data_IF_049352297208
#
_entry.id   IF_049352297208
#
_cell.length_a   1.000
_cell.length_b   1.000
_cell.length_c   1.000
_cell.angle_alpha   90.00
_cell.angle_beta   90.00
_cell.angle_gamma   90.00
#
_symmetry.space_group_name_H-M   'P 1'
#
loop_
_entity.id
_entity.type
_entity.pdbx_description
1 polymer ?
#
# COMPACT_ATOMS: atom_id res chain seq x y z
N UNK A 1 -8.02 8.76 2.36
CA UNK A 1 -6.51 8.09 2.84
C UNK A 1 -5.99 8.25 4.07
N UNK A 2 -6.84 9.26 4.80
CA UNK A 2 -6.09 8.85 6.39
C UNK A 2 -5.03 9.84 6.33
N UNK A 3 -3.55 9.91 5.76
CA UNK A 3 -2.71 10.80 5.85
C UNK A 3 -2.49 12.15 5.20
N UNK A 4 -1.42 12.40 5.67
CA UNK A 4 -0.98 14.09 4.74
C UNK A 4 -0.35 13.96 3.19
N UNK A 5 -0.77 14.24 2.25
CA UNK A 5 0.38 14.25 1.05
C UNK A 5 1.01 15.48 0.87
N UNK A 6 2.54 15.54 0.51
CA UNK A 6 3.01 16.16 0.33
C UNK A 6 3.47 15.98 -1.07
N UNK A 7 3.96 16.96 -1.93
CA UNK A 7 4.82 16.96 -3.07
C UNK A 7 5.85 18.12 -3.39
N UNK A 8 7.02 17.88 -3.20
CA UNK A 8 7.78 18.69 -3.26
C UNK A 8 8.56 18.53 -4.83
N UNK A 9 8.96 19.49 -5.32
CA UNK A 9 9.75 19.75 -6.20
C UNK A 9 10.82 20.78 -6.46
N UNK A 10 11.58 20.14 -6.52
CA UNK A 10 13.56 20.26 -6.94
C UNK A 10 13.47 20.59 -8.37
N UNK A 11 13.75 22.26 -8.41
CA UNK A 11 13.70 22.63 -9.78
C UNK A 11 13.30 23.75 -9.76
N UNK A 12 13.73 24.63 -11.07
CA UNK A 12 13.23 26.24 -11.32
C UNK A 12 11.72 26.12 -11.86
N UNK A 13 11.18 24.72 -12.40
CA UNK A 13 9.84 24.45 -12.50
C UNK A 13 9.07 23.79 -12.04
N UNK A 14 7.72 24.93 -11.31
CA UNK A 14 7.05 24.58 -10.72
C UNK A 14 5.76 24.92 -11.81
N UNK A 15 4.82 23.98 -11.69
CA UNK A 15 3.27 24.11 -12.15
C UNK A 15 2.50 23.79 -11.73
N UNK A 16 1.72 24.91 -11.05
CA UNK A 16 0.26 24.56 -10.06
C UNK A 16 -1.05 23.54 -10.78
N UNK A 17 -0.86 23.37 -12.32
CA UNK A 17 -2.12 22.84 -12.78
C UNK A 17 -1.64 21.18 -12.60
N UNK A 18 -0.19 21.15 -12.71
CA UNK A 18 0.27 19.73 -12.92
C UNK A 18 0.05 19.29 -11.29
N UNK A 19 0.37 20.29 -10.73
CA UNK A 19 0.24 19.59 -8.92
C UNK A 19 -0.92 19.53 -8.33
N UNK A 20 -2.38 20.46 -8.92
CA UNK A 20 -3.49 19.78 -8.64
C UNK A 20 -4.08 18.54 -9.02
N UNK A 21 -3.49 18.65 -10.26
CA UNK A 21 -3.55 17.15 -11.07
C UNK A 21 -3.12 16.33 -10.15
N UNK A 22 -2.50 15.95 -10.16
CA UNK A 22 -1.73 15.08 -8.78
C UNK A 22 -2.15 15.22 -7.63
N UNK A 23 -2.67 16.30 -7.45
CA UNK A 23 -3.56 15.78 -6.04
C UNK A 23 -5.30 15.32 -5.77
N UNK A 24 -5.31 15.66 -7.44
CA UNK A 24 -7.05 15.13 -7.67
C UNK A 24 -6.52 13.49 -8.01
N UNK A 25 -5.59 12.54 -8.00
CA UNK A 25 -5.84 11.10 -8.31
C UNK A 25 -5.66 10.57 -6.74
N UNK A 26 -5.46 11.42 -5.67
CA UNK A 26 -5.27 10.31 -4.76
C UNK A 26 -7.07 11.14 -3.59
N UNK A 27 -7.51 11.97 -4.07
CA UNK A 27 -9.11 12.02 -4.35
C UNK A 27 -10.12 11.22 -4.98
N UNK A 28 -9.62 10.96 -5.93
CA UNK A 28 -10.38 9.92 -6.69
C UNK A 28 -9.98 8.80 -6.36
N UNK A 29 -8.92 8.17 -6.25
CA UNK A 29 -8.42 6.54 -5.91
C UNK A 29 -9.11 6.92 -4.38
N UNK A 30 -9.10 7.56 -3.30
CA UNK A 30 -9.80 7.16 -1.97
C UNK A 30 -10.98 7.35 -2.46
N UNK A 31 -12.09 8.27 -2.97
CA UNK A 31 -13.45 7.69 -3.32
C UNK A 31 -13.68 6.27 -3.95
N UNK A 32 -12.90 6.04 -4.78
CA UNK A 32 -13.24 4.85 -5.48
C UNK A 32 -12.83 3.51 -4.65
N UNK A 33 -11.60 3.46 -3.65
CA UNK A 33 -11.20 2.23 -3.36
C UNK A 33 -11.57 2.24 -1.71
N UNK A 34 -12.22 3.36 -1.02
CA UNK A 34 -12.51 3.22 0.58
C UNK A 34 -13.61 1.98 1.00
N UNK A 35 -13.26 1.31 1.68
CA UNK A 35 -14.56 0.44 2.77
C UNK A 35 -15.35 1.20 3.45
N UNK A 36 -14.90 2.84 3.99
CA UNK A 36 -15.21 3.39 4.55
C UNK A 36 -16.73 4.87 4.41
N UNK A 37 -16.93 4.47 3.09
CA UNK A 37 -18.01 5.01 2.56
C UNK A 37 -18.72 4.09 1.69
N UNK A 38 -20.36 3.64 1.76
CA UNK A 38 -20.87 3.00 1.42
C UNK A 38 -21.50 2.98 -0.12
N UNK A 39 -21.14 4.36 -0.92
CA UNK A 39 -21.53 4.84 -1.84
C UNK A 39 -20.07 4.71 -2.71
N UNK A 40 -19.41 4.37 -2.18
CA UNK A 40 -17.96 4.09 -2.70
C UNK A 40 -18.03 2.74 -4.09
N UNK A 41 -17.01 2.91 -5.17
CA UNK A 41 -16.98 1.74 -5.92
C UNK A 41 -16.84 0.46 -5.38
N UNK A 42 -16.17 0.59 -4.49
CA UNK A 42 -15.67 -0.88 -3.82
C UNK A 42 -17.01 -1.24 -2.98
N UNK A 43 -17.40 -0.94 -1.83
CA UNK A 43 -18.45 -0.76 -1.45
C UNK A 43 -19.79 -1.31 -2.23
N UNK A 44 -19.93 -0.83 -3.20
CA UNK A 44 -21.04 -1.31 -4.48
C UNK A 44 -20.65 -2.53 -4.77
N UNK A 45 -19.47 -2.71 -5.59
CA UNK A 45 -18.64 -4.16 -5.46
C UNK A 45 -19.35 -5.12 -4.55
N UNK A 46 -19.07 -4.83 -3.23
CA UNK A 46 -19.35 -5.87 -1.73
C UNK A 46 -20.68 -6.25 -1.86
N UNK A 47 -22.01 -5.75 -1.85
CA UNK A 47 -22.59 -5.66 -1.96
C UNK A 47 -23.50 -6.75 -2.81
N UNK A 48 -22.73 -7.12 -4.51
CA UNK A 48 -23.39 -8.06 -5.08
C UNK A 48 -22.43 -9.00 -5.31
N UNK A 49 -22.68 -10.31 -4.33
CA UNK A 49 -22.48 -11.43 -4.47
C UNK A 49 -22.86 -11.83 -5.53
N UNK A 50 -21.89 -12.99 -6.17
CA UNK A 50 -21.45 -13.68 -7.39
C UNK A 50 -22.02 -13.48 -8.36
N UNK A 51 -22.14 -12.11 -8.46
CA UNK A 51 -22.53 -11.11 -10.05
C UNK A 51 -20.60 -11.26 -10.67
N UNK A 52 -21.12 -11.06 -11.90
CA UNK A 52 -19.67 -10.59 -12.34
C UNK A 52 -20.17 -8.79 -12.89
N UNK A 53 -18.93 -8.09 -12.03
CA UNK A 53 -19.19 -6.76 -11.87
C UNK A 53 -18.75 -5.66 -12.84
N UNK A 54 -18.93 -5.28 -13.67
CA UNK A 54 -18.33 -4.10 -14.10
C UNK A 54 -17.52 -2.88 -13.43
N UNK A 55 -16.40 -2.70 -13.35
CA UNK A 55 -15.94 -1.68 -12.78
C UNK A 55 -15.07 -0.96 -13.24
N UNK A 56 -14.86 0.44 -12.63
CA UNK A 56 -13.52 1.18 -13.22
C UNK A 56 -12.43 0.90 -13.47
N UNK A 57 -11.59 1.31 -14.49
CA UNK A 57 -10.07 0.38 -14.58
C UNK A 57 -9.16 0.86 -13.18
N UNK A 58 -9.89 2.10 -12.58
CA UNK A 58 -9.15 1.96 -11.38
C UNK A 58 -9.29 0.96 -10.46
N UNK A 59 -10.30 0.86 -9.70
CA UNK A 59 -10.83 -0.33 -8.80
C UNK A 59 -10.62 -1.62 -9.75
N UNK A 60 -10.68 -1.95 -11.34
CA UNK A 60 -10.03 -3.60 -11.42
C UNK A 60 -8.35 -3.30 -11.22
N UNK A 61 -7.86 -2.54 -11.35
CA UNK A 61 -6.01 -2.90 -11.66
C UNK A 61 -5.99 -2.79 -10.24
N UNK A 62 -6.76 -1.93 -9.34
CA UNK A 62 -5.88 -2.09 -7.61
C UNK A 62 -6.36 -3.29 -7.10
N UNK A 63 -7.37 -4.21 -7.69
CA UNK A 63 -7.89 -5.94 -7.44
C UNK A 63 -7.28 -6.58 -7.92
N UNK A 64 -6.91 -6.50 -9.11
CA UNK A 64 -6.08 -7.28 -9.70
C UNK A 64 -4.49 -7.44 -9.21
N UNK A 65 -4.06 -6.25 -9.15
CA UNK A 65 -2.80 -6.25 -8.74
C UNK A 65 -2.57 -7.08 -7.27
N UNK A 66 -3.69 -6.24 -6.15
CA UNK A 66 -3.89 -6.81 -5.04
C UNK A 66 -4.20 -8.30 -4.72
N UNK A 67 -4.44 -9.80 -5.56
CA UNK A 67 -4.98 -10.47 -5.90
C UNK A 67 -3.82 -11.47 -6.24
N UNK A 68 -2.61 -10.48 -7.44
CA UNK A 68 -1.74 -10.86 -7.77
C UNK A 68 -0.61 -10.98 -6.54
N UNK A 69 -0.28 -10.12 -5.76
CA UNK A 69 0.41 -9.99 -4.26
C UNK A 69 0.19 -10.77 -3.19
N UNK A 70 -1.38 -10.95 -3.31
CA UNK A 70 -1.77 -12.45 -2.20
C UNK A 70 -1.38 -13.55 -2.78
N UNK A 71 -1.42 -13.60 -4.05
CA UNK A 71 -1.20 -15.29 -5.24
C UNK A 71 0.62 -15.07 -4.51
N UNK A 72 1.43 -14.61 -4.81
CA UNK A 72 2.33 -14.54 -4.35
C UNK A 72 3.42 -14.56 -3.26
N UNK A 73 2.64 -14.16 -2.29
CA UNK A 73 2.75 -13.99 -0.90
C UNK A 73 2.11 -15.35 -0.36
N UNK A 74 1.83 -16.45 -0.84
CA UNK A 74 0.56 -17.50 -0.49
C UNK A 74 -0.17 -16.88 0.21
N UNK A 75 -1.02 -15.69 0.30
CA UNK A 75 -1.82 -15.39 1.44
C UNK A 75 -1.71 -14.65 2.68
N UNK A 76 -0.55 -14.12 2.50
CA UNK A 76 0.42 -13.26 3.83
C UNK A 76 -0.18 -11.98 3.73
N UNK A 77 -0.11 -11.47 2.48
CA UNK A 77 -0.72 -10.29 1.97
C UNK A 77 -2.57 -11.10 1.48
N UNK A 78 -3.45 -10.39 1.75
CA UNK A 78 -4.76 -10.85 1.55
C UNK A 78 -5.88 -9.54 1.02
N UNK A 79 -5.88 -9.14 0.36
CA UNK A 79 -7.13 -7.85 0.32
C UNK A 79 -8.34 -8.05 1.03
N UNK A 80 -8.76 -9.60 1.31
CA UNK A 80 -9.97 -9.86 1.85
C UNK A 80 -10.27 -9.81 3.13
N UNK A 81 -9.17 -8.98 4.17
CA UNK A 81 -9.27 -8.70 5.38
C UNK A 81 -10.26 -7.68 6.24
N UNK A 82 -10.61 -7.32 4.89
CA UNK A 82 -11.49 -5.86 5.13
C UNK A 82 -12.51 -6.14 6.62
N UNK A 83 -13.41 -7.18 6.67
CA UNK A 83 -14.18 -7.49 7.55
C UNK A 83 -13.15 -8.08 9.04
N UNK A 84 -12.25 -8.20 9.13
CA UNK A 84 -11.05 -8.35 10.51
C UNK A 84 -11.05 -7.12 10.95
N UNK A 85 -10.00 -6.47 9.71
CA UNK A 85 -10.18 -5.18 10.17
C UNK A 85 -11.11 -4.37 10.93
N UNK A 86 -12.19 -4.39 10.75
CA UNK A 86 -13.48 -4.10 11.37
C UNK A 86 -13.64 -4.55 12.40
N UNK A 87 -13.11 -5.87 13.26
CA UNK A 87 -13.13 -6.44 14.30
C UNK A 87 -12.43 -6.01 14.89
N UNK A 88 -11.04 -5.83 14.28
CA UNK A 88 -9.97 -5.10 15.05
C UNK A 88 -10.24 -3.42 15.41
N UNK A 89 -11.22 -3.20 15.10
CA UNK A 89 -11.49 -1.67 15.38
C UNK A 89 -11.06 -0.85 14.56
N UNK A 90 -10.35 -1.29 13.52
CA UNK A 90 -10.34 -0.39 11.88
C UNK A 90 -11.14 -0.11 11.42
N UNK A 91 -12.30 0.77 11.88
CA UNK A 91 -13.59 0.87 11.29
C UNK A 91 -14.00 2.46 11.33
N UNK A 92 -13.14 3.15 12.02
CA UNK A 92 -13.32 4.69 11.81
C UNK A 92 -13.02 5.64 10.75
N UNK A 93 -13.88 5.63 10.57
CA UNK A 93 -13.66 6.81 8.98
C UNK A 93 -12.58 8.10 9.58
N UNK A 94 -11.49 8.61 8.86
CA UNK A 94 -10.41 9.19 9.20
C UNK A 94 -11.12 11.13 9.41
N UNK A 95 -11.87 11.57 8.44
CA UNK A 95 -12.40 12.65 8.06
C UNK A 95 -13.32 13.02 9.36
N UNK A 96 -14.51 11.98 9.32
CA UNK A 96 -15.40 12.02 10.20
C UNK A 96 -15.17 11.95 11.87
N UNK A 97 -14.60 11.02 12.07
CA UNK A 97 -14.66 10.38 13.65
C UNK A 97 -15.54 9.56 13.55
N UNK A 98 -16.30 8.84 12.47
CA UNK A 98 -17.39 7.98 12.72
C UNK A 98 -17.65 6.80 12.42
N UNK A 99 -17.63 6.04 13.41
CA UNK A 99 -17.65 4.16 13.68
C UNK A 99 -18.40 3.39 11.72
N UNK A 100 -17.82 2.78 11.03
CA UNK A 100 -17.64 2.44 9.77
C UNK A 100 -18.08 1.10 10.04
N UNK A 101 -19.27 0.38 9.96
CA UNK A 101 -19.72 -0.93 9.95
C UNK A 101 -20.16 -1.31 8.68
N UNK A 102 -19.47 -2.40 7.98
CA UNK A 102 -20.01 -3.24 6.45
C UNK A 102 -20.91 -3.95 6.68
N UNK A 103 -22.15 -4.12 6.40
CA UNK A 103 -23.92 -4.44 6.35
C UNK A 103 -23.41 -5.90 5.82
N UNK A 104 -22.37 -5.81 5.20
CA UNK A 104 -21.93 -7.12 4.21
C UNK A 104 -21.43 -8.05 5.41
N UNK A 105 -22.28 -9.28 5.95
CA UNK A 105 -21.08 -10.31 6.77
C UNK A 105 -20.39 -11.28 6.09
N UNK A 106 -19.17 -11.26 5.92
CA UNK A 106 -18.72 -11.94 5.64
C UNK A 106 -18.25 -13.61 5.70
N UNK A 107 -18.21 -13.93 4.79
CA UNK A 107 -18.26 -15.83 5.11
C UNK A 107 -16.82 -16.46 5.95
N UNK A 108 -17.24 -17.05 6.43
CA UNK A 108 -16.03 -17.58 7.62
C UNK A 108 -14.90 -18.17 6.17
N UNK A 109 -13.50 -18.37 6.63
CA UNK A 109 -12.44 -18.60 5.66
C UNK A 109 -12.41 -17.86 4.52
N UNK A 110 -13.05 -17.11 4.24
CA UNK A 110 -12.84 -16.34 3.40
C UNK A 110 -11.34 -15.91 2.34
N UNK A 111 -11.23 -16.16 1.23
CA UNK A 111 -9.25 -15.53 0.95
C UNK A 111 -9.47 -14.97 -0.68
N UNK A 112 -8.50 -14.52 -0.86
CA UNK A 112 -8.38 -13.49 -2.56
C UNK A 112 -8.86 -14.96 -3.26
N UNK A 113 -8.93 -16.19 -3.04
CA UNK A 113 -9.29 -17.07 -3.91
C UNK A 113 -11.03 -17.06 -4.15
N UNK A 114 -11.45 -16.12 -3.25
CA UNK A 114 -12.98 -15.96 -3.70
C UNK A 114 -13.03 -14.82 -4.29
N UNK A 115 -12.15 -14.48 -5.34
CA UNK A 115 -12.17 -12.89 -5.85
C UNK A 115 -11.99 -13.14 -7.50
N UNK A 116 -12.64 -13.37 -8.28
CA UNK A 116 -12.11 -13.50 -9.54
C UNK A 116 -12.49 -12.37 -10.17
N UNK A 117 -11.35 -12.08 -11.09
CA UNK A 117 -11.14 -10.95 -12.55
C UNK A 117 -10.84 -11.64 -13.69
N UNK A 118 -12.01 -10.95 -14.62
CA UNK A 118 -12.18 -11.22 -15.78
C UNK A 118 -11.50 -9.90 -16.95
N UNK A 119 -9.90 -10.43 -17.17
CA UNK A 119 -9.59 -9.37 -17.66
C UNK A 119 -9.99 -8.96 -19.18
N UNK A 120 -10.94 -9.58 -19.82
CA UNK A 120 -11.40 -9.39 -20.95
C UNK A 120 -12.52 -8.55 -21.20
N UNK A 121 -13.26 -9.19 -19.87
CA UNK A 121 -14.44 -8.19 -19.41
C UNK A 121 -14.57 -6.95 -18.77
N UNK A 122 -13.33 -6.74 -18.14
CA UNK A 122 -13.31 -5.82 -17.02
C UNK A 122 -14.23 -5.89 -15.93
N UNK A 123 -14.19 -7.53 -15.57
CA UNK A 123 -15.10 -7.51 -14.32
C UNK A 123 -15.16 -8.02 -13.36
N UNK A 124 -15.23 -7.83 -11.92
CA UNK A 124 -15.44 -8.51 -10.79
C UNK A 124 -16.16 -9.62 -10.03
N UNK A 125 -15.67 -10.40 -9.61
CA UNK A 125 -17.09 -11.51 -9.35
C UNK A 125 -16.22 -12.13 -7.68
N UNK A 126 -17.33 -11.68 -6.86
CA UNK A 126 -16.71 -12.07 -5.54
C UNK A 126 -17.57 -13.36 -5.37
N UNK A 127 -17.56 -14.21 -4.99
CA UNK A 127 -17.88 -15.78 -4.88
C UNK A 127 -18.59 -15.83 -3.80
N UNK A 128 -18.41 -15.26 -2.68
CA UNK A 128 -18.75 -15.37 -1.10
C UNK A 128 -18.62 -13.95 -0.67
N UNK A 129 -19.67 -13.62 0.25
CA UNK A 129 -19.58 -12.46 1.03
C UNK A 129 -18.48 -11.99 1.86
N UNK A 130 -17.53 -11.12 1.19
CA UNK A 130 -16.13 -10.11 1.99
C UNK A 130 -16.49 -9.24 1.62
N UNK A 131 -15.51 -8.62 2.87
CA UNK A 131 -15.34 -7.30 2.57
C UNK A 131 -13.64 -7.22 1.99
N UNK A 132 -13.30 -5.97 1.06
CA UNK A 132 -12.23 -6.05 0.33
C UNK A 132 -11.44 -4.99 1.33
N UNK A 133 -9.95 -5.16 1.41
CA UNK A 133 -9.20 -3.80 2.00
C UNK A 133 -8.29 -3.89 1.05
N UNK A 134 -8.30 -2.72 0.38
CA UNK A 134 -7.20 -2.04 -0.63
C UNK A 134 -6.26 -0.82 -0.01
N UNK A 135 -6.51 -0.84 1.27
CA UNK A 135 -5.64 0.27 2.40
C UNK A 135 -4.07 0.43 1.54
N UNK A 136 -3.32 -0.98 1.52
CA UNK A 136 -1.86 -0.89 1.48
C UNK A 136 -1.76 -1.06 -0.63
N UNK A 137 -2.59 -0.98 -1.49
CA UNK A 137 -2.29 -0.79 -2.76
C UNK A 137 -2.76 0.69 -3.48
N UNK A 138 -3.69 1.28 -2.66
CA UNK A 138 -4.60 2.04 -3.10
C UNK A 138 -4.00 3.45 -2.69
N UNK A 139 -3.22 3.37 -1.79
CA UNK A 139 -2.22 4.79 -2.04
C UNK A 139 -1.38 4.61 -2.61
N UNK A 140 -0.23 3.45 -2.90
CA UNK A 140 0.85 3.31 -3.73
C UNK A 140 0.27 3.77 -4.91
N UNK A 141 -0.79 2.99 -5.58
CA UNK A 141 -1.61 3.68 -6.79
C UNK A 141 -1.20 4.85 -7.16
N UNK A 142 -1.88 5.72 -5.70
CA UNK A 142 -2.52 7.14 -6.22
C UNK A 142 -1.20 7.69 -6.43
N UNK A 143 0.24 7.32 -5.42
CA UNK A 143 1.17 8.14 -5.60
C UNK A 143 2.10 8.03 -7.11
N UNK A 144 1.70 6.59 -7.61
CA UNK A 144 2.13 6.23 -8.92
C UNK A 144 1.04 7.02 -10.04
N UNK A 145 0.49 7.45 -9.92
CA UNK A 145 -0.58 8.41 -10.59
C UNK A 145 -0.30 9.85 -10.95
N UNK A 146 0.01 10.20 -9.17
CA UNK A 146 0.50 11.21 -9.49
C UNK A 146 1.73 12.15 -9.88
N UNK A 147 2.97 10.98 -9.41
CA UNK A 147 4.34 10.74 -10.07
C UNK A 147 4.03 11.05 -11.80
N UNK A 148 3.58 10.35 -12.44
CA UNK A 148 3.18 10.10 -13.86
C UNK A 148 2.59 11.41 -13.96
N UNK A 149 1.82 11.73 -13.52
CA UNK A 149 1.19 13.38 -13.54
C UNK A 149 2.18 14.09 -13.69
N UNK A 150 3.16 14.16 -12.83
CA UNK A 150 4.41 15.40 -12.72
C UNK A 150 5.62 14.90 -13.20
N UNK A 151 5.65 13.71 -13.78
CA UNK A 151 6.61 13.68 -14.92
C UNK A 151 7.59 14.66 -15.92
N UNK A 152 6.76 15.84 -16.28
CA UNK A 152 7.54 17.07 -17.27
C UNK A 152 8.19 17.58 -15.98
N UNK A 153 8.02 17.95 -14.79
CA UNK A 153 8.96 18.75 -13.97
C UNK A 153 10.26 18.21 -13.67
N UNK A 154 10.59 16.83 -13.84
CA UNK A 154 11.77 15.80 -13.99
C UNK A 154 12.20 15.74 -12.23
N UNK A 155 12.19 16.60 -11.67
CA UNK A 155 12.71 16.51 -9.97
C UNK A 155 11.63 16.82 -9.04
N UNK A 156 10.97 15.47 -8.76
CA UNK A 156 10.43 15.38 -7.29
C UNK A 156 10.05 14.53 -6.65
N UNK A 157 9.26 14.76 -5.27
CA UNK A 157 9.11 13.77 -4.55
C UNK A 157 7.41 13.93 -3.93
N UNK A 158 6.78 12.56 -4.22
CA UNK A 158 5.66 12.67 -3.95
C UNK A 158 5.59 12.12 -2.26
N UNK A 159 5.22 12.20 -1.33
CA UNK A 159 4.96 11.75 -0.11
C UNK A 159 4.15 11.78 0.09
N UNK A 160 3.33 10.43 0.64
CA UNK A 160 1.78 10.08 0.76
C UNK A 160 2.06 9.16 2.46
N UNK A 161 2.69 9.86 3.52
CA UNK A 161 2.28 9.01 4.97
C UNK A 161 3.45 8.44 5.05
N UNK A 162 4.34 8.87 4.48
CA UNK A 162 6.03 8.40 4.66
C UNK A 162 6.18 7.23 2.77
N UNK A 163 5.63 7.04 2.67
CA UNK A 163 5.43 6.25 1.44
C UNK A 163 6.10 7.13 0.31
N UNK A 164 6.95 6.90 -0.16
CA UNK A 164 7.26 7.87 -1.41
C UNK A 164 7.73 7.59 -2.98
N UNK A 165 7.35 8.70 -3.96
CA UNK A 165 7.97 8.32 -4.88
C UNK A 165 8.61 9.21 -5.20
N UNK A 166 10.10 9.37 -5.66
CA UNK A 166 11.20 10.20 -5.87
C UNK A 166 11.63 9.99 -7.21
N UNK A 167 11.60 11.45 -8.12
CA UNK A 167 11.82 11.46 -9.45
C UNK A 167 13.09 11.98 -9.27
N UNK A 168 14.49 11.93 -10.14
CA UNK A 168 15.69 12.55 -10.19
C UNK A 168 16.26 12.49 -9.57
N UNK A 169 16.66 14.13 -9.44
CA UNK A 169 17.33 14.50 -8.42
C UNK A 169 16.62 15.75 -7.52
N UNK A 170 17.46 16.01 -6.21
CA UNK A 170 17.30 16.55 -4.95
C UNK A 170 17.30 18.03 -5.20
N UNK A 171 17.16 19.29 -4.41
CA UNK A 171 17.56 20.56 -4.41
C UNK A 171 19.31 20.44 -4.80
N UNK A 172 19.63 20.13 -4.31
CA UNK A 172 21.70 19.64 -4.41
C UNK A 172 22.16 18.91 -5.83
N UNK A 173 21.39 18.29 -6.80
CA UNK A 173 21.79 18.05 -7.86
C UNK A 173 21.90 16.52 -7.24
N UNK A 174 21.82 15.77 -6.19
CA UNK A 174 22.18 14.09 -5.64
C UNK A 174 21.00 13.68 -5.50
N UNK A 175 20.87 12.31 -5.20
CA UNK A 175 19.86 11.24 -5.46
C UNK A 175 19.09 11.65 -4.01
N UNK A 176 17.60 11.33 -3.87
CA UNK A 176 17.20 11.35 -2.98
C UNK A 176 18.01 10.53 -1.52
N UNK A 177 17.55 10.89 -0.59
CA UNK A 177 18.40 10.62 0.84
C UNK A 177 16.82 10.40 1.30
N UNK A 178 16.72 9.13 1.68
CA UNK A 178 15.36 8.87 3.22
C UNK A 178 15.94 7.87 4.05
N UNK A 179 15.39 8.93 5.26
CA UNK A 179 15.68 8.08 6.35
C UNK A 179 15.17 6.83 7.03
N UNK A 180 15.79 5.57 7.15
CA UNK A 180 14.70 4.76 7.81
C UNK A 180 14.42 4.71 9.47
N UNK A 181 13.31 5.07 9.90
CA UNK A 181 12.99 5.99 10.88
C UNK A 181 12.99 4.38 11.97
N UNK A 182 13.56 4.59 13.60
CA UNK A 182 13.78 3.81 14.58
C UNK A 182 12.10 3.69 14.84
N UNK A 183 12.01 1.89 15.23
CA UNK A 183 10.41 2.04 15.38
C UNK A 183 10.25 1.66 16.42
N UNK A 184 11.09 1.87 17.93
CA UNK A 184 10.81 2.00 19.03
C UNK A 184 11.36 3.77 19.60
N UNK A 185 12.31 4.58 19.27
CA UNK A 185 13.04 5.43 19.26
C UNK A 185 12.39 6.59 18.64
N UNK A 186 11.71 7.71 19.14
CA UNK A 186 11.17 8.97 18.35
C UNK A 186 12.48 9.99 17.82
N UNK A 187 12.25 9.96 16.45
CA UNK A 187 13.83 10.94 15.72
C UNK A 187 14.91 10.10 15.87
N UNK A 188 14.81 9.12 15.94
CA UNK A 188 16.00 8.13 15.85
C UNK A 188 15.93 7.55 14.18
N UNK A 189 17.09 7.30 13.96
CA UNK A 189 17.49 6.59 12.47
C UNK A 189 17.95 5.69 12.50
N UNK A 190 17.40 4.59 11.67
CA UNK A 190 18.41 3.09 12.08
C UNK A 190 19.28 3.01 10.31
N UNK A 191 19.52 4.20 9.89
CA UNK A 191 20.20 4.05 8.66
C UNK A 191 19.05 5.07 7.57
N UNK A 192 19.70 5.26 6.38
CA UNK A 192 19.40 5.64 5.14
C UNK A 192 19.32 5.34 3.61
N UNK A 193 18.84 5.68 2.92
CA UNK A 193 18.91 5.02 1.28
C UNK A 193 18.58 6.16 0.72
N UNK A 194 19.31 6.09 -0.85
CA UNK A 194 19.68 7.01 -1.48
C UNK A 194 18.80 6.34 -3.12
N UNK A 195 18.49 7.16 -3.52
CA UNK A 195 17.64 6.78 -4.34
C UNK A 195 17.23 7.94 -5.81
N UNK A 196 17.01 7.44 -7.05
CA UNK A 196 16.34 8.33 -7.87
C UNK A 196 15.63 7.83 -8.74
N UNK A 197 14.11 7.92 -9.09
CA UNK A 197 13.53 7.27 -10.21
C UNK A 197 12.82 5.82 -9.22
N UNK A 198 12.87 6.01 -8.27
CA UNK A 198 12.15 4.64 -7.33
C UNK A 198 11.10 5.09 -6.29
N UNK A 199 10.42 4.34 -5.66
CA UNK A 199 9.41 4.06 -5.30
C UNK A 199 10.37 3.73 -3.69
N UNK A 200 9.95 4.46 -2.76
CA UNK A 200 10.29 3.64 -1.04
C UNK A 200 9.03 3.55 -0.27
N UNK A 201 8.44 2.32 0.27
CA UNK A 201 7.79 1.78 0.84
C UNK A 201 7.73 1.66 2.52
N UNK A 202 7.60 2.29 3.58
CA UNK A 202 7.98 1.51 5.14
C UNK A 202 6.27 0.70 5.39
N UNK A 203 5.75 -0.62 5.76
CA UNK A 203 5.41 -0.97 6.54
C UNK A 203 5.82 -1.00 8.41
N UNK A 204 5.15 -0.58 8.92
CA UNK A 204 5.81 -0.94 10.51
C UNK A 204 4.58 -0.76 11.47
N UNK A 205 4.50 -1.29 12.76
CA UNK A 205 3.53 -0.99 13.52
C UNK A 205 3.49 -0.07 14.63
N UNK A 206 4.64 0.83 14.22
CA UNK A 206 4.79 2.50 14.85
C UNK A 206 3.76 3.29 14.63
N UNK A 207 3.15 3.35 13.79
CA UNK A 207 2.15 4.71 13.28
C UNK A 207 1.02 4.08 13.94
N UNK A 208 0.69 2.61 13.64
CA UNK A 208 -0.63 2.12 14.17
C UNK A 208 -0.42 0.65 14.63
N UNK A 209 -0.55 0.67 16.13
CA UNK A 209 -0.35 -0.67 16.73
C UNK A 209 -1.61 -1.73 16.20
N UNK A 210 -1.05 -3.22 15.73
CA UNK A 210 -1.95 -3.75 15.22
C UNK A 210 -2.74 -4.21 14.20
N UNK A 211 -2.48 -2.81 13.57
CA UNK A 211 -3.27 -2.89 11.95
C UNK A 211 -2.76 -3.78 10.85
N UNK A 212 -1.88 -4.51 10.98
CA UNK A 212 -1.65 -5.69 10.12
C UNK A 212 -1.64 -6.30 10.57
N UNK A 213 -2.67 -7.61 9.74
CA UNK A 213 -2.94 -8.65 10.62
C UNK A 213 -2.52 -9.73 8.99
N UNK A 214 -2.36 -10.70 9.82
CA UNK A 214 -1.87 -12.26 9.03
C UNK A 214 -3.31 -12.73 8.51
N UNK A 215 -3.95 -12.82 7.23
CA UNK A 215 -4.89 -13.62 6.78
C UNK A 215 -5.47 -14.35 7.33
N UNK A 216 -4.31 -15.73 7.21
CA UNK A 216 -4.43 -17.25 7.03
C UNK A 216 -4.58 -17.70 8.87
N UNK A 217 -4.13 -16.53 9.74
CA UNK A 217 -4.65 -16.66 11.02
C UNK A 217 -5.87 -15.58 11.90
N UNK A 218 -5.79 -14.59 11.11
CA UNK A 218 -6.69 -13.21 11.71
C UNK A 218 -6.73 -12.89 12.55
N UNK A 219 -5.09 -12.67 12.63
CA UNK A 219 -4.68 -12.02 14.07
C UNK A 219 -3.66 -10.78 13.64
N UNK A 220 -3.17 -10.06 14.46
CA UNK A 220 -1.88 -9.05 13.96
C UNK A 220 -0.70 -9.77 14.00
N UNK A 221 0.05 -9.50 13.50
CA UNK A 221 1.59 -9.95 13.41
C UNK A 221 2.62 -8.74 13.97
N UNK A 222 3.49 -9.40 14.34
CA UNK A 222 4.92 -8.58 15.53
C UNK A 222 5.99 -9.04 14.95
N UNK A 223 6.32 -9.69 13.56
CA UNK A 223 7.29 -11.16 12.79
C UNK A 223 8.23 -9.92 12.70
N UNK A 224 8.20 -8.68 11.77
CA UNK A 224 8.99 -7.43 11.88
C UNK A 224 8.47 -6.26 13.05
N UNK A 225 9.66 -5.35 13.29
CA UNK A 225 9.21 -4.33 13.08
C UNK A 225 9.16 -3.16 12.49
N UNK A 226 9.69 -3.66 11.44
CA UNK A 226 9.54 -2.14 10.33
C UNK A 226 10.41 -2.96 8.90
N UNK A 227 9.90 -3.11 7.80
CA UNK A 227 9.98 -2.93 6.43
C UNK A 227 9.89 -2.22 5.66
N UNK A 228 11.13 -2.24 4.85
CA UNK A 228 11.44 -0.74 3.64
C UNK A 228 11.65 -1.36 2.13
N UNK A 229 10.91 -1.62 1.36
CA UNK A 229 10.98 -1.61 0.34
C UNK A 229 11.10 -0.56 -0.89
N UNK A 230 12.26 -0.85 -1.60
CA UNK A 230 12.48 0.24 -2.85
C UNK A 230 12.19 -0.88 -4.05
N UNK A 231 11.25 -0.11 -4.68
CA UNK A 231 10.11 -0.44 -5.81
C UNK A 231 10.61 -0.18 -7.36
N UNK A 232 10.24 -0.17 -8.14
CA UNK A 232 10.12 0.06 -9.08
C UNK A 232 8.62 1.09 -9.39
N UNK A 233 7.95 0.82 -8.32
CA UNK A 233 6.66 1.82 -8.43
C UNK A 233 6.10 1.82 -6.85
N UNK A 234 5.35 2.45 -6.50
CA UNK A 234 4.76 3.06 -4.82
C UNK A 234 3.72 1.79 -4.80
N UNK A 235 2.93 1.66 -5.72
CA UNK A 235 1.77 0.14 -5.52
C UNK A 235 2.42 -1.17 -5.48
N UNK A 236 3.55 -1.44 -5.96
CA UNK A 236 4.35 -2.53 -5.77
C UNK A 236 5.10 -2.61 -4.35
N UNK A 237 5.94 -1.17 -4.04
CA UNK A 237 6.82 -1.47 -2.59
C UNK A 237 5.93 -1.64 -1.70
N UNK A 238 4.58 -1.02 -1.52
CA UNK A 238 3.95 -0.83 -0.30
C UNK A 238 2.78 -1.83 -0.43
N UNK A 239 2.57 -3.09 -0.96
CA UNK A 239 2.10 -4.35 -0.97
C UNK A 239 2.83 -5.25 -0.54
N UNK A 240 4.31 -4.91 -1.23
CA UNK A 240 5.24 -6.64 -0.60
C UNK A 240 5.64 -5.96 0.91
N UNK A 241 6.06 -4.45 0.94
CA UNK A 241 6.38 -4.20 2.09
C UNK A 241 5.40 -4.52 3.45
N UNK A 242 4.64 -4.51 2.97
CA UNK A 242 3.07 -5.34 4.37
C UNK A 242 3.44 -6.53 3.55
N UNK A 243 3.12 -7.42 3.05
CA UNK A 243 3.49 -9.10 2.55
C UNK A 243 4.66 -9.68 3.11
N UNK A 244 5.76 -8.55 3.42
CA UNK A 244 6.87 -9.16 3.78
C UNK A 244 7.17 -8.28 5.65
N UNK A 245 6.25 -7.68 5.40
CA UNK A 245 6.11 -7.73 7.32
C UNK A 245 5.16 -8.67 8.36
N UNK A 246 4.38 -9.41 7.15
CA UNK A 246 3.46 -10.69 7.65
C UNK A 246 4.08 -11.46 7.91
N UNK A 247 4.88 -12.07 6.78
CA UNK A 247 6.16 -13.35 6.78
C UNK A 247 6.63 -13.29 7.76
N UNK A 248 7.42 -11.94 7.79
CA UNK A 248 8.86 -11.86 9.16
C UNK A 248 10.16 -11.85 8.57
N UNK A 249 11.33 -11.81 8.80
CA UNK A 249 12.09 -11.27 8.16
C UNK A 249 12.76 -12.44 6.98
N UNK A 250 13.08 -13.64 7.68
CA UNK A 250 13.36 -14.40 6.39
C UNK A 250 13.16 -15.28 5.22
N UNK A 251 11.55 -14.97 5.66
CA UNK A 251 10.20 -15.10 4.08
C UNK A 251 10.08 -14.31 3.45
N UNK A 252 10.46 -12.90 4.31
CA UNK A 252 10.01 -11.55 3.86
C UNK A 252 11.21 -11.09 2.92
N UNK A 253 12.43 -11.15 3.00
CA UNK A 253 13.54 -11.43 2.32
C UNK A 253 13.32 -11.76 1.01
N UNK A 254 13.68 -13.28 1.55
CA UNK A 254 12.77 -14.66 0.40
C UNK A 254 11.72 -13.78 -0.60
N UNK A 255 11.08 -13.59 -0.48
CA UNK A 255 9.61 -13.19 -1.11
C UNK A 255 10.09 -11.74 -2.11
N UNK A 256 11.13 -10.89 -1.15
CA UNK A 256 11.46 -9.10 -2.00
C UNK A 256 12.46 -10.14 -2.96
N UNK A 257 13.48 -11.08 -3.13
CA UNK A 257 14.72 -11.38 -3.72
C UNK A 257 14.20 -12.26 -4.88
N UNK A 258 12.87 -13.27 -4.69
CA UNK A 258 12.66 -13.73 -5.83
C UNK A 258 11.91 -13.01 -6.65
N UNK A 259 11.22 -11.96 -6.25
CA UNK A 259 10.43 -10.72 -7.44
C UNK A 259 11.00 -9.65 -7.40
N UNK A 260 13.11 -9.93 -7.46
CA UNK A 260 13.83 -9.30 -7.77
C UNK A 260 13.49 -7.66 -7.46
N UNK A 261 13.16 -7.44 -6.37
CA UNK A 261 12.70 -5.65 -5.58
C UNK A 261 13.66 -6.22 -4.13
N UNK A 262 14.34 -4.50 -4.24
CA UNK A 262 15.43 -4.54 -3.04
C UNK A 262 14.21 -4.13 -1.71
N UNK A 263 14.77 -4.25 -0.98
CA UNK A 263 14.55 -4.21 0.66
C UNK A 263 15.03 -4.29 2.07
N UNK A 264 14.77 -3.73 2.72
CA UNK A 264 15.33 -3.66 4.44
C UNK A 264 13.80 -4.32 5.40
N UNK A 265 14.60 -5.34 6.06
CA UNK A 265 13.28 -5.96 7.38
C UNK A 265 14.39 -5.75 8.32
N UNK A 266 14.19 -4.87 9.29
CA UNK A 266 14.11 -5.37 11.06
C UNK A 266 12.95 -6.11 11.95
N UNK A 267 13.81 -7.47 12.46
CA UNK A 267 13.37 -7.57 13.51
C UNK A 267 12.52 -7.15 14.47
N UNK A 268 12.05 -7.69 15.29
CA UNK A 268 11.38 -7.32 16.41
C UNK A 268 12.86 -6.72 17.63
N UNK A 269 13.76 -7.78 17.41
CA UNK A 269 15.14 -7.19 18.25
C UNK A 269 16.08 -6.36 17.53
N UNK A 270 15.45 -5.78 16.34
CA UNK A 270 16.02 -4.97 15.70
C UNK A 270 17.45 -5.37 14.69
N UNK A 271 17.24 -7.24 14.76
CA UNK A 271 18.21 -7.29 13.48
C UNK A 271 17.60 -7.29 12.43
N UNK A 272 19.12 -6.86 11.60
CA UNK A 272 18.93 -6.27 10.15
C UNK A 272 19.04 -7.25 8.85
N UNK A 273 17.73 -7.31 8.54
CA UNK A 273 17.89 -8.53 7.13
C UNK A 273 17.60 -7.53 5.86
N UNK A 274 18.82 -7.73 4.99
CA UNK A 274 18.26 -6.91 3.91
C UNK A 274 18.47 -7.81 2.29
N UNK A 275 17.79 -7.54 1.28
CA UNK A 275 18.22 -8.09 -0.05
C UNK A 275 19.67 -7.44 -0.38
N UNK A 276 20.58 -8.17 -1.40
CA UNK A 276 21.47 -7.97 -2.36
C UNK A 276 22.09 -6.45 -2.33
N UNK A 277 20.89 -5.76 -3.07
CA UNK A 277 21.38 -4.49 -3.70
C UNK A 277 21.37 -3.39 -2.57
N UNK A 278 20.68 -3.82 -1.38
CA UNK A 278 20.73 -3.15 -0.04
C UNK A 278 22.01 -3.11 1.31
N UNK A 279 22.49 -4.16 0.70
CA UNK A 279 23.81 -4.31 1.57
C UNK A 279 25.32 -3.54 1.99
N UNK A 280 25.02 -2.17 0.84
CA UNK A 280 26.09 -1.18 0.73
C UNK A 280 25.81 -0.34 2.27
#
# INVERSE_FOLDING_TARGET
>A
MGTVVTIQVAGPRFDEQLTNRAFEWFRGIESTCTRFDPTSELMQLSSRVGEAVSVSTILFQAIQFALAVAKESGGAFDPTVGHLMENYGFNTHHRSGKIIRTEVTSAAGVSYRDVLVDSDRGTVTLQRPLVLDLGAVAKGLAIDLAARELKPLENFAVDAGGDLYLAGVNHDGKPWTIGIRHPYVDNELLGSISVSDRAVCTSGNYERPDHILDARTGKPTNRAASVTVVGATAMLADALATAAFVLGPEEGIQLLGRLGVEGIIFSASLERYATPGMNS
#
